data_IF_930744991681
#
_entry.id   IF_930744991681
#
_cell.length_a   1.000
_cell.length_b   1.000
_cell.length_c   1.000
_cell.angle_alpha   90.00
_cell.angle_beta   90.00
_cell.angle_gamma   90.00
#
_symmetry.space_group_name_H-M   'P 1'
#
loop_
_entity.id
_entity.type
_entity.pdbx_description
1 polymer ?
#
# COMPACT_ATOMS: atom_id res chain seq x y z
N UNK A 1 10.28 6.87 -10.60
CA UNK A 1 9.75 7.22 -11.54
C UNK A 1 9.56 6.47 -12.72
N UNK A 2 11.05 6.92 -13.55
CA UNK A 2 11.52 6.98 -14.73
C UNK A 2 12.39 6.11 -14.83
N UNK A 3 12.96 5.16 -14.03
CA UNK A 3 13.50 4.35 -13.77
C UNK A 3 13.18 2.89 -13.78
N UNK A 4 13.50 1.77 -14.12
CA UNK A 4 13.25 0.55 -13.96
C UNK A 4 14.03 0.32 -12.66
N UNK A 5 15.03 0.99 -12.71
CA UNK A 5 15.94 0.61 -10.72
C UNK A 5 14.45 0.86 -9.54
N UNK A 6 13.44 1.45 -10.09
CA UNK A 6 12.38 1.91 -9.07
C UNK A 6 11.51 1.35 -9.24
N UNK A 7 11.55 -0.10 -8.39
CA UNK A 7 10.43 -0.78 -8.41
C UNK A 7 9.71 -2.22 -7.16
N UNK A 8 9.09 -2.41 -7.40
CA UNK A 8 8.13 -3.42 -5.87
C UNK A 8 9.82 -3.80 -5.41
N UNK A 9 10.48 -4.56 -5.51
CA UNK A 9 11.79 -4.97 -5.00
C UNK A 9 12.73 -4.05 -4.06
N UNK A 10 13.18 -2.98 -5.26
CA UNK A 10 13.43 -1.58 -4.04
C UNK A 10 12.66 -1.02 -3.53
N UNK A 11 11.18 -0.95 -3.48
CA UNK A 11 10.14 -0.22 -2.42
C UNK A 11 10.34 -1.55 -0.98
N UNK A 12 10.62 -2.50 -1.14
CA UNK A 12 10.51 -3.42 0.02
C UNK A 12 12.04 -3.61 0.49
N UNK A 13 13.08 -3.08 -0.33
CA UNK A 13 14.65 -2.99 0.69
C UNK A 13 14.24 -1.54 1.43
N UNK A 14 13.60 -0.30 1.21
CA UNK A 14 14.25 0.83 1.82
C UNK A 14 13.54 0.76 3.18
N UNK A 15 12.03 0.04 3.52
CA UNK A 15 11.70 0.24 4.78
C UNK A 15 12.64 -0.79 5.91
N UNK A 16 13.93 -1.32 5.02
CA UNK A 16 14.97 -2.20 6.36
C UNK A 16 16.38 -1.46 5.85
N UNK A 17 16.70 -0.13 5.42
CA UNK A 17 17.86 0.42 4.98
C UNK A 17 17.33 1.60 5.43
N UNK A 18 17.05 2.65 4.26
CA UNK A 18 16.73 3.57 4.26
C UNK A 18 15.91 4.45 5.45
N UNK A 19 15.06 3.92 5.93
CA UNK A 19 13.87 4.05 6.99
C UNK A 19 14.46 3.85 8.39
N UNK A 20 15.32 3.20 8.36
CA UNK A 20 16.59 2.78 9.35
C UNK A 20 16.76 3.85 9.92
N UNK A 21 17.28 5.30 9.38
CA UNK A 21 17.73 6.40 9.43
C UNK A 21 16.72 7.48 9.84
N UNK A 22 14.86 6.97 9.88
CA UNK A 22 14.20 7.72 10.61
C UNK A 22 13.25 8.56 8.51
N UNK A 23 12.43 9.13 9.27
CA UNK A 23 11.54 9.40 8.14
C UNK A 23 12.24 9.69 6.91
N UNK A 24 11.60 9.30 5.73
CA UNK A 24 12.13 10.07 4.26
C UNK A 24 11.27 11.11 3.47
N UNK A 25 11.80 12.28 2.36
CA UNK A 25 11.02 12.45 1.56
C UNK A 25 10.65 11.47 0.37
N UNK A 26 9.11 11.48 0.55
CA UNK A 26 8.47 10.48 -0.81
C UNK A 26 7.40 11.08 -1.57
N UNK A 27 7.41 10.80 -3.08
CA UNK A 27 6.25 11.21 -4.15
C UNK A 27 5.49 9.65 -4.04
N UNK A 28 4.82 9.18 -3.25
CA UNK A 28 3.81 7.61 -3.84
C UNK A 28 2.51 8.20 -4.80
N UNK A 29 2.15 7.62 -5.05
CA UNK A 29 0.53 7.03 -5.64
C UNK A 29 0.51 7.81 -6.83
N UNK A 30 1.42 7.21 -7.70
CA UNK A 30 1.60 7.37 -9.31
C UNK A 30 0.06 6.88 -9.50
N UNK A 31 -1.04 7.52 -10.64
CA UNK A 31 -2.57 6.73 -11.05
C UNK A 31 -2.04 5.97 -12.10
N UNK A 32 -1.15 6.21 -12.67
CA UNK A 32 -0.52 5.01 -14.08
C UNK A 32 0.28 4.41 -13.41
N UNK A 33 -0.20 3.13 -13.59
CA UNK A 33 0.80 2.16 -13.18
C UNK A 33 0.83 0.58 -14.06
N UNK A 34 1.70 0.08 -14.35
CA UNK A 34 2.78 -0.63 -15.30
C UNK A 34 2.99 -2.07 -14.92
N UNK A 35 3.00 -3.21 -15.16
CA UNK A 35 4.03 -4.53 -15.07
C UNK A 35 4.92 -4.44 -15.56
N UNK A 36 6.34 -5.03 -14.97
CA UNK A 36 6.93 -5.45 -15.66
C UNK A 36 7.94 -5.26 -17.20
N UNK A 37 6.26 -6.02 -17.54
CA UNK A 37 6.67 -6.50 -19.16
C UNK A 37 5.81 -5.01 -19.72
N UNK A 38 5.36 -4.22 -19.62
CA UNK A 38 4.54 -2.98 -20.41
C UNK A 38 5.32 -1.77 -19.61
N UNK A 39 6.19 -1.25 -19.34
CA UNK A 39 6.67 -0.58 -18.55
C UNK A 39 7.48 -0.08 -19.48
N UNK A 40 7.27 1.25 -19.81
CA UNK A 40 8.33 1.93 -20.38
C UNK A 40 8.38 3.29 -19.83
N UNK A 41 9.90 3.86 -20.05
CA UNK A 41 10.12 5.49 -19.62
C UNK A 41 9.52 6.52 -20.21
N UNK A 42 8.78 7.09 -19.64
CA UNK A 42 7.87 8.74 -20.11
C UNK A 42 7.71 9.30 -19.26
N UNK A 43 8.44 10.41 -19.78
CA UNK A 43 8.82 11.83 -19.23
C UNK A 43 7.47 12.86 -19.30
N UNK A 44 6.69 12.30 -19.70
CA UNK A 44 5.18 13.33 -20.47
C UNK A 44 4.30 12.91 -19.34
N UNK A 45 4.24 11.61 -19.54
CA UNK A 45 3.29 10.91 -18.33
C UNK A 45 3.92 9.48 -17.34
N UNK A 46 4.44 10.16 -16.52
CA UNK A 46 5.21 9.15 -15.83
C UNK A 46 4.54 8.11 -15.23
N UNK A 47 5.08 6.59 -15.76
CA UNK A 47 4.49 5.05 -15.05
C UNK A 47 5.17 4.72 -13.66
N UNK A 48 4.45 4.77 -13.25
CA UNK A 48 5.10 3.66 -11.41
C UNK A 48 5.26 2.48 -11.97
N UNK A 49 6.08 1.27 -11.39
CA UNK A 49 6.16 0.11 -11.82
C UNK A 49 5.66 -0.43 -10.56
N UNK A 50 4.79 -1.90 -10.76
CA UNK A 50 3.82 -2.00 -9.67
C UNK A 50 2.44 -1.72 -9.82
N UNK A 51 1.67 -2.65 -8.84
CA UNK A 51 0.42 -2.28 -8.98
C UNK A 51 -0.24 -0.68 -8.31
N UNK A 52 -1.63 -0.28 -8.95
CA UNK A 52 -1.84 0.94 -7.97
C UNK A 52 -1.76 0.28 -6.50
N UNK A 53 -2.99 -0.89 -6.09
CA UNK A 53 -2.79 -1.26 -4.38
C UNK A 53 -1.33 -1.38 -4.34
N UNK A 54 -0.35 -1.36 -4.38
CA UNK A 54 0.92 -1.46 -4.31
C UNK A 54 1.43 0.19 -4.05
N UNK A 55 1.01 0.97 -4.60
CA UNK A 55 0.89 2.61 -4.52
C UNK A 55 0.22 2.91 -3.53
N UNK A 56 -1.20 2.41 -3.15
CA UNK A 56 -1.91 2.67 -2.14
C UNK A 56 -1.32 2.44 -0.65
N UNK A 57 -0.33 1.04 -0.85
CA UNK A 57 0.32 0.55 0.35
C UNK A 57 1.45 1.56 0.79
N UNK A 58 2.34 2.01 -0.16
CA UNK A 58 3.34 2.71 0.22
C UNK A 58 2.97 3.63 1.07
N UNK A 59 1.80 4.53 0.88
CA UNK A 59 1.39 5.50 2.32
C UNK A 59 1.43 4.90 3.73
N UNK A 60 1.08 3.78 4.16
CA UNK A 60 1.26 2.96 5.27
C UNK A 60 2.61 2.63 5.93
N UNK A 61 3.34 2.00 4.41
CA UNK A 61 3.96 1.23 4.47
C UNK A 61 5.73 2.64 4.86
N UNK A 62 5.42 3.37 4.49
CA UNK A 62 6.66 4.29 4.37
C UNK A 62 6.57 5.51 5.53
N UNK A 63 7.89 5.84 6.64
CA UNK A 63 7.39 6.89 7.05
C UNK A 63 8.25 8.27 6.20
N UNK A 64 7.00 8.78 6.29
CA UNK A 64 7.36 10.13 5.78
C UNK A 64 6.58 11.28 6.24
N UNK A 65 6.63 12.00 6.81
CA UNK A 65 5.52 13.22 7.38
C UNK A 65 5.66 14.35 6.64
N UNK A 66 6.16 14.35 5.06
CA UNK A 66 6.16 15.55 4.03
C UNK A 66 5.92 13.97 3.11
N UNK A 67 4.63 13.84 3.03
CA UNK A 67 4.08 13.11 1.77
C UNK A 67 3.77 13.76 0.45
N UNK A 68 4.30 14.07 -0.95
CA UNK A 68 3.88 14.94 -1.97
C UNK A 68 3.18 13.61 -3.04
N UNK A 69 2.32 14.12 -3.64
CA UNK A 69 1.53 13.35 -4.60
C UNK A 69 2.47 13.09 -5.82
N UNK A 70 2.55 12.03 -6.26
CA UNK A 70 3.29 12.10 -7.60
C UNK A 70 2.50 12.55 -8.75
N UNK A 71 1.33 12.19 -8.87
CA UNK A 71 0.55 12.40 -10.21
C UNK A 71 0.01 14.28 -10.28
N UNK A 72 -1.02 14.21 -11.24
CA UNK A 72 -1.28 15.47 -11.61
C UNK A 72 -2.77 15.26 -10.61
N UNK A 73 -3.54 16.24 -10.69
CA UNK A 73 -4.58 16.89 -10.24
C UNK A 73 -5.53 16.14 -10.79
N UNK A 74 -5.36 16.10 -12.44
CA UNK A 74 -6.36 15.42 -13.12
C UNK A 74 -6.46 14.23 -13.38
N UNK A 75 -5.18 13.35 -13.60
CA UNK A 75 -5.39 12.19 -13.06
C UNK A 75 -5.94 11.64 -12.34
N UNK A 76 -5.44 12.39 -11.01
CA UNK A 76 -6.11 12.23 -9.74
C UNK A 76 -8.04 12.00 -9.85
N UNK A 77 -8.49 12.68 -10.11
CA UNK A 77 -9.80 13.39 -10.80
C UNK A 77 -10.28 12.16 -11.68
N UNK A 78 -9.61 11.40 -12.19
CA UNK A 78 -10.13 9.88 -13.67
C UNK A 78 -10.05 8.56 -12.19
N UNK A 79 -9.09 8.78 -11.43
CA UNK A 79 -9.13 7.63 -10.21
C UNK A 79 -9.90 8.13 -8.40
N UNK A 80 -11.37 8.59 -9.00
CA UNK A 80 -11.72 9.08 -7.42
C UNK A 80 -11.57 8.65 -6.16
N UNK A 81 -12.05 6.81 -6.34
CA UNK A 81 -11.79 5.61 -5.56
C UNK A 81 -10.33 5.69 -5.05
N UNK A 82 -9.20 5.80 -5.66
CA UNK A 82 -7.95 6.08 -5.64
C UNK A 82 -7.16 6.83 -4.58
N UNK A 83 -8.05 8.28 -5.22
CA UNK A 83 -7.67 9.62 -4.62
C UNK A 83 -8.12 9.47 -3.24
N UNK A 84 -9.56 9.02 -2.82
CA UNK A 84 -10.22 9.41 -1.55
C UNK A 84 -9.75 8.41 -1.07
N UNK A 85 -9.47 6.97 -1.05
CA UNK A 85 -8.80 6.32 0.00
C UNK A 85 -7.19 6.56 0.45
N UNK A 86 -6.39 7.41 -0.69
CA UNK A 86 -4.81 7.43 -0.06
C UNK A 86 -5.18 8.81 0.97
N UNK A 87 -5.99 9.86 0.58
CA UNK A 87 -6.47 11.07 1.45
C UNK A 87 -6.48 10.94 2.77
N UNK A 88 -7.20 9.51 3.25
CA UNK A 88 -7.49 9.37 4.83
C UNK A 88 -6.45 8.52 5.38
N UNK A 89 -5.18 8.87 4.83
CA UNK A 89 -3.82 8.20 5.46
C UNK A 89 -2.95 8.99 6.19
N UNK A 90 -3.29 8.77 7.17
CA UNK A 90 -2.27 9.84 8.03
C UNK A 90 -0.63 10.03 7.23
N UNK A 91 -0.18 10.98 7.71
CA UNK A 91 1.73 11.16 7.63
C UNK A 91 2.11 10.57 8.91
N UNK A 92 1.93 10.69 9.93
CA UNK A 92 2.78 10.46 11.41
C UNK A 92 1.16 9.29 11.90
N UNK A 93 2.16 8.46 12.87
CA UNK A 93 1.96 7.28 13.54
C UNK A 93 2.13 7.17 15.41
N UNK A 94 1.36 6.71 15.71
CA UNK A 94 1.54 6.58 17.00
C UNK A 94 2.09 5.47 17.82
N UNK A 95 1.97 3.89 16.99
CA UNK A 95 2.38 2.99 16.81
C UNK A 95 2.37 2.16 15.84
N UNK A 96 3.73 1.30 15.34
CA UNK A 96 3.90 0.58 14.01
C UNK A 96 3.99 -1.02 14.70
N UNK A 97 3.49 -2.13 14.05
CA UNK A 97 3.77 -3.60 14.35
C UNK A 97 4.17 -4.12 12.63
N UNK A 98 5.39 -4.66 12.98
CA UNK A 98 5.77 -5.53 11.95
C UNK A 98 5.37 -6.82 11.87
N UNK A 99 4.33 -7.11 10.90
CA UNK A 99 3.44 -8.23 11.36
C UNK A 99 4.48 -9.61 10.46
N UNK A 100 4.70 -9.34 9.55
CA UNK A 100 5.67 -10.15 8.40
C UNK A 100 6.69 -9.27 7.86
N UNK A 101 8.21 -9.22 8.35
CA UNK A 101 9.05 -9.37 7.14
C UNK A 101 10.15 -9.93 6.33
N UNK A 102 10.41 -9.78 4.95
CA UNK A 102 11.16 -9.92 4.23
C UNK A 102 11.81 -9.43 3.45
N UNK A 103 13.24 -8.74 3.70
CA UNK A 103 13.39 -7.46 2.93
C UNK A 103 13.76 -8.17 1.18
N UNK A 104 13.30 -7.37 0.67
CA UNK A 104 12.90 -7.63 -0.80
C UNK A 104 12.07 -8.68 -1.39
N UNK A 105 11.59 -9.21 -0.89
CA UNK A 105 10.36 -10.01 -0.91
C UNK A 105 9.02 -9.18 -0.55
N UNK A 106 8.58 -9.46 0.69
CA UNK A 106 7.62 -9.06 1.34
C UNK A 106 7.72 -7.87 2.93
N UNK A 107 6.64 -7.50 2.79
CA UNK A 107 5.99 -6.71 3.56
C UNK A 107 5.04 -6.92 4.21
N UNK A 108 4.56 -7.04 5.28
CA UNK A 108 2.85 -6.64 5.82
C UNK A 108 3.43 -5.94 7.56
N UNK A 109 2.62 -4.75 7.56
CA UNK A 109 2.69 -3.74 8.40
C UNK A 109 1.71 -2.96 9.02
N UNK A 110 1.31 -3.12 9.87
CA UNK A 110 0.07 -2.17 10.92
C UNK A 110 0.55 -1.31 11.43
N UNK A 111 0.10 -0.08 11.41
CA UNK A 111 0.04 0.80 12.08
C UNK A 111 -1.15 2.09 13.17
N UNK A 112 -0.40 2.51 13.49
CA UNK A 112 -1.57 3.24 14.40
C UNK A 112 -1.56 4.97 14.45
N UNK A 113 -3.15 5.31 14.41
CA UNK A 113 -3.04 6.89 13.78
C UNK A 113 -4.70 7.34 15.10
N UNK A 114 -4.34 7.45 16.52
CA UNK A 114 -5.45 7.88 17.32
C UNK A 114 -6.11 6.23 17.45
N UNK A 115 -7.54 6.41 17.18
CA UNK A 115 -8.09 5.27 17.09
C UNK A 115 -8.34 4.57 16.04
N UNK A 116 -7.37 4.71 14.88
CA UNK A 116 -7.49 3.85 14.05
C UNK A 116 -6.19 3.30 13.47
N UNK A 117 -6.16 2.06 13.30
CA UNK A 117 -5.12 0.93 12.21
C UNK A 117 -5.38 1.30 10.98
N UNK A 118 -4.24 1.14 10.00
CA UNK A 118 -3.68 1.09 9.17
C UNK A 118 -3.12 0.13 8.93
N UNK A 119 -3.35 -0.98 7.68
CA UNK A 119 -2.63 -2.10 7.64
C UNK A 119 -2.37 -1.84 5.91
N UNK A 120 -0.85 -2.72 5.87
CA UNK A 120 -0.76 -2.48 4.84
C UNK A 120 0.69 -3.71 4.02
N UNK A 121 0.03 -4.08 3.11
CA UNK A 121 0.90 -5.30 2.54
C UNK A 121 1.75 -5.05 0.85
N UNK A 122 2.84 -5.39 1.06
CA UNK A 122 3.59 -5.41 -0.32
C UNK A 122 4.21 -6.59 -1.05
N UNK A 123 4.72 -6.92 -1.77
CA UNK A 123 5.37 -7.94 -2.44
C UNK A 123 6.20 -8.03 -3.49
N UNK A 124 7.15 -8.61 -3.61
CA UNK A 124 7.55 -8.29 -5.08
C UNK A 124 7.41 -8.84 -6.60
N UNK A 125 8.08 -9.51 -7.49
CA UNK A 125 7.65 -9.83 -8.88
C UNK A 125 6.64 -11.14 -8.56
N UNK A 126 6.62 -11.61 -7.35
CA UNK A 126 5.97 -13.27 -7.22
C UNK A 126 4.46 -12.83 -6.22
N UNK A 127 3.42 -13.36 -6.70
CA UNK A 127 2.16 -13.11 -6.35
C UNK A 127 2.37 -13.89 -5.03
N UNK A 128 1.76 -13.25 -3.89
CA UNK A 128 1.68 -14.01 -2.27
C UNK A 128 -0.02 -13.73 -1.99
N UNK A 129 -0.29 -14.50 -0.93
CA UNK A 129 -1.45 -14.48 0.11
C UNK A 129 -0.59 -14.59 1.31
N UNK A 130 -1.10 -13.98 2.71
CA UNK A 130 -0.67 -14.02 3.46
C UNK A 130 -1.69 -14.06 4.50
N UNK A 131 -1.34 -14.86 5.49
CA UNK A 131 -2.76 -14.71 6.76
C UNK A 131 -1.89 -13.51 7.64
N UNK A 132 -2.91 -12.83 8.12
CA UNK A 132 -2.64 -11.80 9.19
C UNK A 132 -3.82 -12.06 10.27
N UNK A 133 -3.33 -12.29 11.42
CA UNK A 133 -4.07 -11.87 12.65
C UNK A 133 -4.16 -10.83 13.04
N UNK A 134 -5.49 -10.51 13.49
CA UNK A 134 -5.86 -9.07 13.81
C UNK A 134 -5.84 -8.89 15.88
N UNK A 135 -4.71 -9.46 16.05
CA UNK A 135 -4.20 -9.56 17.43
C UNK A 135 -3.85 -8.22 18.00
N UNK A 136 -3.65 -7.76 17.14
CA UNK A 136 -3.03 -6.15 17.70
C UNK A 136 -3.89 -5.20 17.62
N UNK A 137 -5.41 -5.29 17.18
CA UNK A 137 -6.55 -4.31 17.38
C UNK A 137 -6.91 -4.43 18.94
N UNK A 138 -7.38 -2.96 19.39
CA UNK A 138 -7.73 -3.10 20.74
C UNK A 138 -9.00 -2.87 20.73
N UNK A 139 -9.15 -2.54 19.95
CA UNK A 139 -11.89 -2.66 20.15
C UNK A 139 -11.84 -3.97 19.93
N UNK A 140 -13.22 -4.52 20.33
CA UNK A 140 -13.81 -5.63 19.57
C UNK A 140 -14.13 -5.48 18.13
N UNK A 141 -14.34 -4.81 17.81
CA UNK A 141 -14.78 -4.59 16.51
C UNK A 141 -14.66 -3.15 15.32
N UNK A 142 -14.08 -3.81 14.12
CA UNK A 142 -13.94 -3.00 13.25
C UNK A 142 -14.47 -2.41 11.68
N UNK A 143 -14.97 -1.29 11.57
CA UNK A 143 -15.10 -1.43 9.76
C UNK A 143 -13.61 -1.58 9.03
N UNK A 144 -13.64 -2.33 8.52
CA UNK A 144 -12.39 -2.16 7.68
C UNK A 144 -12.50 -1.90 6.02
N UNK A 145 -11.99 -1.10 5.85
CA UNK A 145 -12.05 -0.41 4.26
C UNK A 145 -10.61 -1.38 3.81
N UNK A 146 -10.96 -1.60 2.80
CA UNK A 146 -9.70 -2.56 1.81
C UNK A 146 -9.75 -2.07 0.44
N UNK A 147 -8.31 -1.36 0.36
CA UNK A 147 -8.11 -1.06 -1.48
C UNK A 147 -6.81 -2.14 -1.15
N UNK A 148 -7.27 -2.84 -2.45
CA UNK A 148 -6.26 -4.18 -2.78
C UNK A 148 -6.29 -4.20 -4.20
N UNK A 149 -5.43 -4.98 -5.20
CA UNK A 149 -4.82 -5.69 -6.07
C UNK A 149 -6.79 -6.29 -6.67
N UNK A 150 -6.82 -6.23 -8.17
CA UNK A 150 -7.99 -6.78 -9.23
C UNK A 150 -7.83 -7.56 -9.47
N UNK A 151 -9.04 -8.93 -9.91
CA UNK A 151 -8.27 -9.81 -10.44
C UNK A 151 -7.66 -9.97 -11.45
N UNK A 152 -7.19 -8.73 -12.62
CA UNK A 152 -6.50 -8.37 -13.76
C UNK A 152 -5.64 -7.96 -13.30
N UNK A 153 -5.17 -7.98 -11.66
CA UNK A 153 -3.96 -6.93 -12.12
C UNK A 153 -2.27 -7.23 -11.69
N UNK A 154 -1.95 -8.52 -12.53
CA UNK A 154 -0.97 -9.53 -13.06
C UNK A 154 -0.92 -8.89 -14.01
N UNK A 155 -2.20 -8.33 -15.47
CA UNK A 155 -2.06 -8.31 -16.98
C UNK A 155 -2.10 -6.68 -16.97
N UNK A 156 -2.91 -5.81 -15.84
CA UNK A 156 -3.21 -4.75 -16.17
C UNK A 156 -3.14 -3.78 -14.80
N UNK A 157 -1.95 -3.18 -14.27
CA UNK A 157 -1.61 -2.87 -12.86
C UNK A 157 -2.56 -1.76 -12.37
N UNK A 158 -3.01 -1.09 -13.04
CA UNK A 158 -3.97 -0.45 -12.38
C UNK A 158 -5.90 -0.80 -11.95
N UNK A 159 -5.69 -1.99 -12.36
CA UNK A 159 -6.40 -3.05 -11.76
C UNK A 159 -6.44 -3.06 -9.91
N UNK A 160 -7.74 -2.62 -9.77
CA UNK A 160 -8.02 -2.65 -8.17
C UNK A 160 -9.24 -3.05 -7.94
N UNK A 161 -9.45 -3.32 -6.78
CA UNK A 161 -10.76 -3.76 -5.94
C UNK A 161 -10.30 -3.01 -4.33
N UNK A 162 -11.46 -2.76 -3.74
CA UNK A 162 -12.16 -1.34 -2.87
C UNK A 162 -13.47 -3.05 -2.22
N UNK A 163 -12.98 -3.10 -0.83
CA UNK A 163 -14.05 -4.10 -0.15
C UNK A 163 -14.21 -3.54 1.33
N UNK A 164 -15.52 -3.75 2.04
CA UNK A 164 -16.23 -3.17 3.34
C UNK A 164 -15.98 -4.17 3.86
N UNK A 165 -15.70 -4.23 5.06
CA UNK A 165 -16.07 -6.00 5.91
C UNK A 165 -15.73 -5.52 7.19
N UNK A 166 -16.46 -6.15 8.07
CA UNK A 166 -16.43 -5.75 10.02
C UNK A 166 -15.41 -7.14 10.25
N UNK A 167 -14.58 -6.75 10.90
CA UNK A 167 -13.58 -7.63 11.43
C UNK A 167 -13.67 -7.24 13.24
N UNK A 168 -13.37 -8.68 13.61
CA UNK A 168 -12.82 -8.74 15.21
C UNK A 168 -11.81 -9.10 15.57
N UNK A 169 -10.97 -8.53 16.66
CA UNK A 169 -10.05 -8.60 17.26
C UNK A 169 -9.48 -10.09 17.34
N UNK A 170 -9.29 -10.56 16.96
CA UNK A 170 -8.48 -11.87 16.41
C UNK A 170 -8.72 -12.57 15.58
N UNK A 171 -9.15 -11.63 14.46
CA UNK A 171 -9.88 -13.05 13.05
C UNK A 171 -8.83 -12.82 12.96
N UNK A 172 -8.14 -13.44 12.00
CA UNK A 172 -7.76 -14.22 10.95
C UNK A 172 -7.91 -13.38 9.16
N UNK A 173 -7.44 -12.38 8.59
CA UNK A 173 -7.57 -11.91 7.07
C UNK A 173 -6.47 -12.65 6.14
N UNK A 174 -6.85 -12.87 5.08
CA UNK A 174 -5.76 -12.87 4.04
C UNK A 174 -5.53 -11.83 3.14
N UNK A 175 -3.81 -11.12 3.13
CA UNK A 175 -3.74 -10.12 2.57
C UNK A 175 -3.27 -10.90 0.78
N UNK A 176 -4.23 -10.95 0.16
CA UNK A 176 -3.53 -11.48 -0.98
C UNK A 176 -3.14 -10.20 -2.16
N UNK A 177 -2.02 -10.20 -3.10
CA UNK A 177 -1.19 -9.09 -3.52
C UNK A 177 -0.87 -10.24 -4.76
N UNK A 178 -0.73 -9.73 -6.01
CA UNK A 178 -0.45 -9.54 -7.60
C UNK A 178 0.90 -9.57 -7.46
N UNK A 179 1.21 -9.98 -8.86
CA UNK A 179 2.66 -9.73 -8.82
C UNK A 179 3.47 -8.04 -8.92
N UNK A 180 3.94 -8.04 -8.38
CA UNK A 180 4.48 -6.23 -8.07
C UNK A 180 3.22 -5.18 -7.17
N UNK A 181 2.32 -6.26 -6.41
CA UNK A 181 1.07 -6.11 -6.03
C UNK A 181 1.06 -5.72 -4.44
N UNK A 182 0.16 -4.77 -3.89
CA UNK A 182 -0.01 -4.56 -2.69
C UNK A 182 -1.22 -4.63 -2.45
N UNK A 183 -2.05 -3.91 -1.71
CA UNK A 183 -2.87 -4.59 -0.02
C UNK A 183 -2.98 -3.40 1.23
N UNK A 184 -3.82 -2.85 1.23
CA UNK A 184 -4.07 -1.40 2.05
C UNK A 184 -5.26 -1.48 2.90
N UNK A 185 -5.50 -0.79 4.15
CA UNK A 185 -6.79 -1.03 4.86
C UNK A 185 -6.82 -0.39 5.51
N UNK A 186 -7.74 0.66 6.02
CA UNK A 186 -8.26 1.62 7.08
C UNK A 186 -9.26 0.86 8.02
N UNK A 187 -8.84 1.04 9.57
CA UNK A 187 -9.71 0.03 10.54
C UNK A 187 -9.84 0.94 11.04
N UNK A 188 -11.26 1.21 10.92
CA UNK A 188 -11.57 2.35 11.77
C UNK A 188 -12.89 1.51 13.30
N UNK A 189 -12.45 1.35 14.32
CA UNK A 189 -13.15 0.88 15.46
C UNK A 189 -14.94 1.36 14.86
N UNK A 190 -15.83 0.45 15.60
CA UNK A 190 -16.98 0.53 15.92
C UNK A 190 -17.57 0.38 17.47
N UNK A 191 -18.21 0.97 17.72
CA UNK A 191 -18.95 1.90 18.88
C UNK A 191 -19.81 0.25 19.23
#
# INVERSE_FOLDING_TARGET
>A
KDSRDINPVHDLILPFTRMVAGPMDYTPGAVNNATAEDFYINFVHPISLGTRAHQAALYVVYESSLQMLADSPSNYYKAPEFASFISRIPTTWDDTKAITAKIGEQLVIARKNGKNWYLAGLTDWNARSIEVKLNFLEADKYKMEVFKDGVNADVYASDFKTEEVIVSKGDSINVTMAKGGGWAAILTPIE
#
